data_IF_362875357114
#
_entry.id   IF_362875357114
#
_cell.length_a   1.000
_cell.length_b   1.000
_cell.length_c   1.000
_cell.angle_alpha   90.00
_cell.angle_beta   90.00
_cell.angle_gamma   90.00
#
_symmetry.space_group_name_H-M   'P 1'
#
loop_
_entity.id
_entity.type
_entity.pdbx_description
1 polymer ?
#
# COMPACT_ATOMS: atom_id res chain seq x y z
N UNK A 1 12.39 9.39 -18.61
CA UNK A 1 12.78 8.56 -17.10
C UNK A 1 12.99 8.95 -15.84
N UNK A 2 12.91 8.70 -14.82
CA UNK A 2 12.60 8.81 -13.50
C UNK A 2 13.18 8.27 -12.57
N UNK A 3 13.33 8.96 -11.86
CA UNK A 3 14.49 7.81 -11.02
C UNK A 3 13.73 7.18 -9.54
N UNK A 4 14.17 5.84 -9.54
CA UNK A 4 13.17 4.95 -9.02
C UNK A 4 14.21 4.11 -7.55
N UNK A 5 13.64 3.68 -6.68
CA UNK A 5 14.12 2.35 -5.80
C UNK A 5 13.22 1.37 -6.14
N UNK A 6 13.88 0.22 -6.46
CA UNK A 6 13.06 -0.94 -6.32
C UNK A 6 13.88 -2.20 -5.91
N UNK A 7 12.98 -3.28 -5.57
CA UNK A 7 13.88 -4.07 -5.50
C UNK A 7 13.27 -5.51 -6.26
N UNK A 8 13.92 -6.41 -6.29
CA UNK A 8 13.45 -7.96 -7.31
C UNK A 8 13.25 -8.77 -6.21
N UNK A 9 12.41 -9.71 -6.83
CA UNK A 9 12.56 -11.34 -5.54
C UNK A 9 14.01 -11.79 -5.44
N UNK A 10 14.37 -12.20 -4.29
CA UNK A 10 15.84 -12.48 -3.79
C UNK A 10 16.88 -11.76 -3.80
N UNK A 11 16.80 -10.41 -3.62
CA UNK A 11 17.64 -9.04 -3.27
C UNK A 11 16.97 -9.11 -1.98
N UNK A 12 17.97 -9.16 -1.00
CA UNK A 12 18.37 -8.31 0.38
C UNK A 12 18.10 -6.92 0.30
N UNK A 13 18.51 -5.82 -0.50
CA UNK A 13 18.28 -4.48 -0.53
C UNK A 13 17.89 -3.80 -1.74
N UNK A 14 17.22 -2.97 -1.35
CA UNK A 14 16.66 -2.19 -2.84
C UNK A 14 17.77 -1.86 -3.41
N UNK A 15 17.51 -1.41 -5.31
CA UNK A 15 18.45 -0.64 -5.72
C UNK A 15 17.94 0.52 -6.53
N UNK A 16 18.83 1.39 -6.66
CA UNK A 16 18.69 2.74 -7.48
C UNK A 16 18.60 2.18 -8.92
N UNK A 17 17.68 2.97 -9.69
CA UNK A 17 16.91 2.29 -11.28
C UNK A 17 16.75 3.28 -11.89
N UNK A 18 16.88 3.70 -12.94
CA UNK A 18 16.01 4.88 -14.10
C UNK A 18 14.55 3.83 -14.40
N UNK A 19 13.54 4.21 -14.42
CA UNK A 19 12.35 3.90 -14.86
C UNK A 19 11.47 4.76 -16.15
N UNK A 20 11.19 4.16 -17.66
CA UNK A 20 10.09 5.11 -17.98
C UNK A 20 8.81 4.63 -18.00
N UNK A 21 8.09 5.15 -17.41
CA UNK A 21 6.57 4.61 -16.60
C UNK A 21 5.96 4.20 -17.93
N UNK A 22 6.01 5.46 -18.89
CA UNK A 22 4.98 5.32 -20.03
C UNK A 22 5.82 4.32 -20.73
N UNK A 23 7.03 4.27 -21.37
CA UNK A 23 7.20 2.28 -21.96
C UNK A 23 7.31 1.55 -21.52
N UNK A 24 7.33 1.32 -19.80
CA UNK A 24 7.06 0.20 -19.31
C UNK A 24 8.46 -0.73 -18.57
N UNK A 25 9.46 0.23 -19.16
CA UNK A 25 10.64 0.01 -18.60
C UNK A 25 11.54 0.37 -17.62
N UNK A 26 12.40 -0.68 -16.76
CA UNK A 26 13.23 0.12 -16.38
C UNK A 26 15.05 -0.46 -16.43
N UNK A 27 15.86 0.56 -16.49
CA UNK A 27 17.12 0.51 -16.09
C UNK A 27 18.10 0.39 -15.40
N UNK A 28 18.74 -0.98 -14.81
CA UNK A 28 20.03 -0.65 -14.04
C UNK A 28 20.60 -1.99 -14.39
N UNK A 29 21.94 -1.71 -13.93
CA UNK A 29 23.31 -2.20 -13.97
C UNK A 29 23.75 -2.18 -15.58
N UNK A 30 23.43 -1.08 -16.04
CA UNK A 30 23.87 -0.95 -17.74
C UNK A 30 22.82 -1.33 -18.40
N UNK A 31 21.45 -2.01 -18.30
CA UNK A 31 20.73 -3.23 -18.97
C UNK A 31 19.41 -2.48 -18.76
N UNK A 32 18.29 -2.33 -19.81
CA UNK A 32 17.12 -2.08 -19.97
C UNK A 32 16.10 -3.50 -19.70
N UNK A 33 15.23 -3.99 -18.86
CA UNK A 33 14.59 -4.44 -18.46
C UNK A 33 12.73 -4.08 -19.03
N UNK A 34 12.04 -4.83 -19.19
CA UNK A 34 10.78 -4.68 -19.24
C UNK A 34 10.42 -5.20 -18.10
N UNK A 35 9.14 -4.07 -17.13
CA UNK A 35 8.61 -4.76 -16.09
C UNK A 35 8.00 -5.85 -15.55
N UNK A 36 6.99 -6.29 -16.71
CA UNK A 36 6.96 -7.65 -16.65
C UNK A 36 7.55 -8.92 -16.59
N UNK A 37 8.84 -9.00 -17.42
CA UNK A 37 9.93 -9.71 -17.41
C UNK A 37 10.33 -10.07 -15.81
N UNK A 38 9.92 -9.04 -14.84
CA UNK A 38 10.92 -8.94 -13.80
C UNK A 38 9.64 -9.74 -12.49
N UNK A 39 10.92 -10.41 -11.73
CA UNK A 39 10.27 -10.88 -10.73
C UNK A 39 10.21 -9.59 -9.25
N UNK A 40 9.23 -9.08 -9.19
CA UNK A 40 9.01 -7.79 -7.95
C UNK A 40 9.12 -7.99 -6.39
N UNK A 41 9.91 -7.61 -5.60
CA UNK A 41 9.46 -7.59 -4.44
C UNK A 41 9.14 -6.17 -3.60
N UNK A 42 8.51 -6.54 -2.53
CA UNK A 42 8.32 -4.85 -2.15
C UNK A 42 9.33 -4.23 -1.48
N UNK A 43 9.43 -2.84 -2.10
CA UNK A 43 10.76 -1.86 -1.58
C UNK A 43 10.51 -1.68 -0.51
N UNK A 44 9.42 -1.51 0.54
CA UNK A 44 9.91 -1.32 1.65
C UNK A 44 9.70 -2.69 2.68
N UNK A 45 9.64 -2.64 3.98
CA UNK A 45 9.24 -3.20 5.15
C UNK A 45 8.66 -2.80 6.18
N UNK A 46 8.36 -3.85 7.44
CA UNK A 46 7.55 -2.73 8.94
C UNK A 46 6.60 -2.82 9.04
N UNK A 47 5.87 -1.87 9.54
CA UNK A 47 4.87 -1.83 10.32
C UNK A 47 4.22 -0.83 9.19
N UNK A 48 2.75 -1.10 8.29
CA UNK A 48 2.10 0.03 7.89
C UNK A 48 0.96 0.76 8.51
N UNK A 49 0.86 1.74 8.68
CA UNK A 49 -0.35 2.68 9.61
C UNK A 49 -1.18 3.14 8.09
N UNK A 50 -2.47 2.92 8.13
CA UNK A 50 -3.66 3.46 7.75
C UNK A 50 -4.37 4.27 7.94
N UNK A 51 -5.06 5.15 7.36
CA UNK A 51 -6.34 6.19 8.10
C UNK A 51 -7.33 5.79 7.47
N UNK A 52 -7.92 5.50 8.49
CA UNK A 52 -9.60 4.28 7.82
C UNK A 52 -10.55 5.95 7.85
N UNK A 53 -11.55 6.07 7.44
CA UNK A 53 -13.02 6.73 7.28
C UNK A 53 -12.31 8.41 6.53
N UNK A 54 -11.11 8.26 5.46
CA UNK A 54 -10.53 8.89 4.89
C UNK A 54 -10.74 9.18 3.56
N UNK A 55 -12.20 8.36 3.19
CA UNK A 55 -13.14 8.39 1.84
C UNK A 55 -14.80 8.45 2.40
N UNK A 56 -15.00 9.39 1.03
CA UNK A 56 -16.27 9.80 1.45
C UNK A 56 -17.30 9.40 1.03
N UNK A 57 -17.53 8.10 0.11
CA UNK A 57 -18.10 7.16 0.57
C UNK A 57 -18.26 6.32 1.71
N UNK A 58 -16.73 5.80 2.27
CA UNK A 58 -17.24 5.12 3.76
C UNK A 58 -17.58 6.34 4.29
N UNK A 59 -17.57 7.14 4.63
CA UNK A 59 -17.84 8.17 5.76
C UNK A 59 -19.34 8.36 5.58
N UNK A 60 -20.19 8.65 4.46
CA UNK A 60 -21.38 8.60 4.31
C UNK A 60 -21.94 7.40 4.91
N UNK A 61 -21.76 6.40 4.13
CA UNK A 61 -21.86 4.65 4.93
C UNK A 61 -22.20 4.49 6.20
N UNK A 62 -20.65 4.87 7.13
CA UNK A 62 -20.69 4.76 8.71
C UNK A 62 -21.43 5.99 9.53
N UNK A 63 -22.10 7.01 8.76
CA UNK A 63 -22.77 8.72 9.05
C UNK A 63 -23.36 8.21 10.44
N UNK A 64 -24.66 7.31 10.62
CA UNK A 64 -25.36 7.19 11.00
C UNK A 64 -24.72 6.43 12.37
N UNK A 65 -24.11 5.47 12.16
CA UNK A 65 -23.27 4.84 13.22
C UNK A 65 -22.23 5.28 14.11
N UNK A 66 -21.42 6.45 13.61
CA UNK A 66 -20.38 7.28 14.40
C UNK A 66 -21.83 8.67 14.86
N UNK A 67 -22.72 8.78 14.61
CA UNK A 67 -23.77 9.53 15.65
C UNK A 67 -24.60 8.93 16.58
N UNK A 68 -24.24 7.75 16.74
CA UNK A 68 -25.30 6.72 17.91
C UNK A 68 -23.91 6.01 18.64
N UNK A 69 -24.41 5.90 20.46
CA UNK A 69 -23.57 5.26 21.01
C UNK A 69 -22.84 3.58 20.42
N UNK A 70 -21.75 3.91 20.80
CA UNK A 70 -20.73 4.29 22.13
C UNK A 70 -19.92 5.59 21.30
N UNK A 71 -20.40 6.18 20.30
CA UNK A 71 -19.55 7.21 19.67
C UNK A 71 -19.41 8.30 19.83
N UNK A 72 -21.40 8.89 19.71
CA UNK A 72 -22.26 9.65 19.76
C UNK A 72 -22.03 11.31 19.00
N UNK A 73 -20.86 10.83 17.96
CA UNK A 73 -20.36 12.33 16.90
C UNK A 73 -19.05 11.72 16.73
N UNK A 74 -19.20 11.83 15.25
CA UNK A 74 -17.56 11.56 14.12
C UNK A 74 -16.32 11.87 14.81
N UNK A 75 -15.50 11.09 14.22
CA UNK A 75 -14.04 10.91 14.65
C UNK A 75 -13.38 12.87 14.67
N UNK A 76 -13.11 13.35 15.05
CA UNK A 76 -12.15 14.90 15.14
C UNK A 76 -11.21 14.97 14.62
N UNK A 77 -10.02 13.64 14.65
CA UNK A 77 -8.95 13.18 14.47
C UNK A 77 -8.98 12.10 13.45
N UNK A 78 -7.74 11.62 12.96
CA UNK A 78 -7.63 10.52 11.64
C UNK A 78 -7.43 9.39 13.03
N UNK A 79 -8.39 8.43 12.41
CA UNK A 79 -8.61 7.29 12.86
C UNK A 79 -7.48 6.33 12.17
N UNK A 80 -7.09 5.47 12.90
CA UNK A 80 -5.40 4.99 12.24
C UNK A 80 -5.63 3.65 12.75
N UNK A 81 -5.18 2.96 11.62
CA UNK A 81 -4.72 1.59 11.95
C UNK A 81 -3.57 1.14 11.64
N UNK A 82 -3.04 -0.24 11.96
CA UNK A 82 -2.04 -0.58 11.97
C UNK A 82 -1.92 -1.92 11.34
N UNK A 83 -1.24 -2.24 10.27
CA UNK A 83 -1.00 -3.42 9.64
C UNK A 83 0.37 -4.13 9.99
N UNK A 84 0.56 -5.37 9.64
CA UNK A 84 1.79 -6.01 10.19
C UNK A 84 2.63 -6.11 9.33
N UNK A 85 3.69 -6.37 8.84
CA UNK A 85 4.66 -6.57 8.51
C UNK A 85 4.82 -7.83 7.61
N UNK A 86 4.11 -8.73 7.67
CA UNK A 86 3.18 -9.84 6.75
C UNK A 86 2.60 -9.93 6.38
N UNK A 87 1.52 -8.68 5.75
CA UNK A 87 0.50 -7.92 4.93
C UNK A 87 1.33 -7.33 3.88
N UNK A 88 2.30 -6.90 3.90
CA UNK A 88 3.43 -6.74 2.74
C UNK A 88 3.05 -7.74 1.36
N UNK A 89 2.94 -7.46 0.50
CA UNK A 89 2.87 -7.99 -0.44
C UNK A 89 3.57 -7.58 -1.83
N UNK A 90 4.03 -8.18 -2.39
CA UNK A 90 4.82 -7.25 -4.21
C UNK A 90 3.52 -7.64 -5.15
N UNK A 91 4.19 -6.73 -6.32
CA UNK A 91 3.84 -6.68 -7.71
C UNK A 91 3.76 -7.45 -8.01
N UNK A 92 2.54 -8.44 -8.89
CA UNK A 92 1.54 -9.46 -9.45
C UNK A 92 2.03 -10.86 -8.46
N UNK A 93 2.25 -10.89 -7.34
CA UNK A 93 1.82 -11.90 -6.36
C UNK A 93 0.83 -11.65 -5.93
N UNK A 94 0.34 -13.36 -5.89
CA UNK A 94 -1.02 -13.52 -5.25
C UNK A 94 -1.73 -13.38 -3.84
N UNK A 95 -2.65 -12.76 -4.05
CA UNK A 95 -3.49 -12.41 -2.25
C UNK A 95 -4.37 -13.74 -1.64
N UNK A 96 -3.55 -14.58 -0.98
CA UNK A 96 -4.31 -15.46 -0.40
C UNK A 96 -5.63 -14.94 0.53
N UNK A 97 -6.13 -15.53 0.22
CA UNK A 97 -7.97 -15.90 0.62
C UNK A 97 -7.85 -17.19 1.39
N UNK A 98 -8.55 -16.93 2.67
CA UNK A 98 -8.47 -17.92 3.82
C UNK A 98 -10.05 -18.52 3.25
N UNK A 99 -10.75 -19.59 3.87
CA UNK A 99 -11.77 -20.44 2.89
C UNK A 99 -12.54 -20.13 3.51
N UNK A 100 -12.48 -19.74 4.87
CA UNK A 100 -13.95 -18.70 5.86
C UNK A 100 -14.34 -17.56 5.36
N UNK A 101 -13.35 -16.60 4.87
CA UNK A 101 -13.74 -15.40 4.34
C UNK A 101 -15.05 -15.63 3.36
N UNK A 102 -15.87 -14.35 3.72
CA UNK A 102 -17.26 -14.13 2.76
C UNK A 102 -16.99 -13.37 2.11
N UNK A 103 -16.33 -11.92 2.54
CA UNK A 103 -16.17 -10.80 1.68
C UNK A 103 -14.52 -10.15 1.76
N UNK A 104 -14.28 -9.93 0.75
CA UNK A 104 -13.24 -9.02 0.19
C UNK A 104 -13.48 -8.12 -0.98
N UNK A 105 -12.55 -6.72 -0.40
CA UNK A 105 -12.45 -5.38 -0.81
C UNK A 105 -11.52 -5.21 -1.32
N UNK A 106 -11.21 -4.95 -1.96
CA UNK A 106 -10.03 -4.12 -3.31
C UNK A 106 -10.17 -2.57 -2.98
N UNK A 107 -8.96 -1.84 -2.17
CA UNK A 107 -9.29 -0.15 -2.35
C UNK A 107 -7.55 0.20 -2.73
N UNK A 108 -7.73 0.92 -3.70
CA UNK A 108 -6.79 2.02 -3.95
C UNK A 108 -6.45 2.99 -2.77
N UNK A 109 -5.10 3.21 -2.41
CA UNK A 109 -4.65 4.53 -1.54
C UNK A 109 -3.32 4.91 -1.98
N UNK A 110 -3.10 5.91 -1.51
CA UNK A 110 -1.70 6.43 -1.69
C UNK A 110 -0.95 6.15 -0.30
N UNK A 111 0.41 5.90 -0.52
CA UNK A 111 1.25 5.25 0.72
C UNK A 111 2.19 6.02 0.23
N UNK A 112 3.23 6.85 2.23
CA UNK A 112 4.22 7.04 2.25
C UNK A 112 4.95 6.67 2.68
N UNK A 113 6.81 6.08 2.59
CA UNK A 113 7.66 5.28 3.25
C UNK A 113 8.60 7.04 3.76
N UNK A 114 8.33 6.76 5.00
CA UNK A 114 9.78 7.43 6.13
C UNK A 114 11.28 7.50 5.45
N UNK A 115 11.56 8.51 4.73
CA UNK A 115 12.79 7.99 4.58
C UNK A 115 14.37 7.83 5.65
N UNK A 116 14.90 6.95 5.69
CA UNK A 116 15.81 6.56 6.65
C UNK A 116 17.12 8.04 6.47
N UNK A 117 16.49 9.06 7.20
CA UNK A 117 17.38 10.29 7.61
C UNK A 117 16.78 11.34 8.07
N UNK A 118 15.80 11.25 9.01
CA UNK A 118 15.84 12.41 9.44
C UNK A 118 14.71 13.76 8.96
N UNK A 119 13.93 13.72 7.88
CA UNK A 119 13.96 14.49 6.68
C UNK A 119 12.59 13.97 6.63
N UNK A 120 11.67 15.25 7.16
CA UNK A 120 10.23 15.01 6.78
C UNK A 120 9.47 14.96 5.65
N UNK A 121 10.33 14.20 4.46
CA UNK A 121 9.87 13.60 3.19
C UNK A 121 9.38 12.74 3.15
N UNK A 122 7.91 12.18 3.20
CA UNK A 122 7.24 11.01 2.47
C UNK A 122 7.27 11.15 1.44
N UNK A 123 7.94 9.88 0.82
CA UNK A 123 7.94 9.62 -0.48
C UNK A 123 6.40 9.16 -0.93
N UNK A 124 5.20 10.02 -1.54
CA UNK A 124 4.02 9.16 -2.01
C UNK A 124 4.31 8.02 -3.14
N UNK A 125 3.37 7.00 -3.48
CA UNK A 125 3.16 6.21 -4.33
C UNK A 125 2.10 5.39 -4.09
N UNK A 126 1.28 5.15 -5.11
CA UNK A 126 0.07 4.35 -5.22
C UNK A 126 0.24 2.84 -4.75
N UNK A 127 -0.67 2.49 -3.82
CA UNK A 127 -0.10 0.79 -3.87
C UNK A 127 -1.62 0.92 -3.40
N UNK A 128 -1.73 -0.85 -3.38
CA UNK A 128 -3.59 -1.41 -3.13
C UNK A 128 -3.36 -2.09 -2.18
N UNK A 129 -4.38 -1.32 -0.97
CA UNK A 129 -4.56 -1.59 0.39
C UNK A 129 -5.87 -2.59 0.21
N UNK A 130 -5.18 -4.18 0.59
CA UNK A 130 -6.94 -4.93 0.48
C UNK A 130 -6.91 -5.19 2.21
N UNK A 131 -8.41 -5.27 1.79
CA UNK A 131 -9.05 -5.02 3.48
C UNK A 131 -10.09 -6.46 3.10
N UNK A 132 -9.70 -7.45 4.20
CA UNK A 132 -10.84 -8.32 4.46
C UNK A 132 -11.53 -8.21 5.27
N UNK A 133 -13.01 -8.95 5.36
CA UNK A 133 -14.31 -8.12 5.95
C UNK A 133 -15.21 -9.39 6.35
N UNK A 134 -15.19 -10.17 7.77
CA UNK A 134 -16.35 -10.89 7.72
C UNK A 134 -17.62 -10.16 8.51
N UNK A 135 -18.48 -9.18 7.56
CA UNK A 135 -19.63 -9.04 7.56
C UNK A 135 -20.62 -9.90 7.32
N UNK A 136 -21.32 -10.32 8.28
CA UNK A 136 -22.90 -11.46 8.13
C UNK A 136 -23.54 -10.12 7.44
#
# INVERSE_FOLDING_TARGET
MVNVRLRLAGMRRTIEAKADPHGGTVSFGGQTHRIDELEWDAPIGGAMYGVALNDGKEWAALSKEMNAPPYEKPPEGPVLYMKPANTINAHRRPVLLPRWVKHLQAAPALAGDRADGGARAARAGARFCIRLYDRE
#
